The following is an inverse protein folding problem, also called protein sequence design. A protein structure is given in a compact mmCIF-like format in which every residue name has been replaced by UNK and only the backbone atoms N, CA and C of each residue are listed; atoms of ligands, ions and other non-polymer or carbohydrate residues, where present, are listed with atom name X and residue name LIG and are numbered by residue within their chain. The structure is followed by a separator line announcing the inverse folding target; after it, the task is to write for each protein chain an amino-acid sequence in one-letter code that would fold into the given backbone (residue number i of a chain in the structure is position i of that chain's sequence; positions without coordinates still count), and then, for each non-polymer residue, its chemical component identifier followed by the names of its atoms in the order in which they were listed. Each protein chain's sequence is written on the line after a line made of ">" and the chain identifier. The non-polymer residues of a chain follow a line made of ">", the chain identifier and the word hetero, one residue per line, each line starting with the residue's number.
data_IF_671999276764
#
_entry.id   IF_671999276764
#
_cell.length_a   1.000
_cell.length_b   1.000
_cell.length_c   1.000
_cell.angle_alpha   90.00
_cell.angle_beta   90.00
_cell.angle_gamma   90.00
#
_symmetry.space_group_name_H-M   'P 1'
#
loop_
_entity.id
_entity.type
_entity.pdbx_description
1 polymer ?
#
# COMPACT_ATOMS: atom_id res chain seq x y z
N UNK A 1 -34.52 11.07 0.02
CA UNK A 1 -34.30 9.78 0.44
C UNK A 1 -32.96 9.39 -0.46
N UNK A 2 -32.10 8.62 0.06
CA UNK A 2 -30.95 8.04 -0.97
C UNK A 2 -31.12 7.32 -2.12
N UNK A 3 -31.00 7.22 -3.00
CA UNK A 3 -31.29 5.87 -4.12
C UNK A 3 -30.48 4.77 -3.76
N UNK A 4 -31.10 3.48 -4.23
CA UNK A 4 -30.52 2.28 -3.77
C UNK A 4 -29.02 2.11 -4.21
N UNK A 5 -29.10 2.17 -5.32
CA UNK A 5 -27.35 2.22 -5.72
C UNK A 5 -26.38 3.17 -5.34
N UNK A 6 -27.10 4.02 -4.38
CA UNK A 6 -26.03 5.49 -3.40
C UNK A 6 -25.71 4.71 -2.19
N UNK A 7 -26.96 3.59 -1.50
CA UNK A 7 -26.84 3.27 -0.30
C UNK A 7 -25.97 1.70 -0.49
N UNK A 8 -25.78 0.91 -1.46
CA UNK A 8 -24.65 -0.09 -2.18
C UNK A 8 -23.40 0.17 -1.96
N UNK A 9 -23.26 1.58 -2.89
CA UNK A 9 -21.84 2.09 -2.66
C UNK A 9 -21.00 2.70 -1.58
N UNK A 10 -22.29 3.30 -0.59
CA UNK A 10 -21.82 3.88 0.75
C UNK A 10 -21.41 2.19 1.52
N UNK A 11 -22.66 1.46 1.58
CA UNK A 11 -21.93 0.31 2.38
C UNK A 11 -21.24 -0.76 2.22
N UNK A 12 -20.82 -0.78 0.57
CA UNK A 12 -18.78 -1.12 0.06
C UNK A 12 -18.14 -0.17 0.68
N UNK A 13 -17.96 1.12 0.29
CA UNK A 13 -16.89 1.47 1.06
C UNK A 13 -16.91 1.61 2.41
N UNK A 14 -17.52 1.48 3.54
CA UNK A 14 -17.67 1.83 4.59
C UNK A 14 -17.46 0.32 4.58
N UNK A 15 -17.26 -0.82 4.38
CA UNK A 15 -17.15 -2.31 4.45
C UNK A 15 -15.86 -2.29 4.22
N UNK A 16 -15.47 -1.76 2.93
CA UNK A 16 -13.79 -1.74 2.62
C UNK A 16 -13.04 -0.82 4.03
N UNK A 17 -13.55 0.34 4.42
CA UNK A 17 -12.66 1.52 5.15
C UNK A 17 -12.83 0.35 6.72
N UNK A 18 -13.76 -0.42 7.16
CA UNK A 18 -13.70 -1.06 8.28
C UNK A 18 -12.49 -2.26 8.51
N UNK A 19 -12.14 -3.20 7.23
CA UNK A 19 -11.17 -4.09 6.84
C UNK A 19 -9.67 -2.94 7.09
N UNK A 20 -9.70 -1.56 6.67
CA UNK A 20 -8.25 -1.08 6.41
C UNK A 20 -8.13 -0.82 7.86
N UNK A 21 -9.41 -0.55 8.44
CA UNK A 21 -8.70 0.26 10.23
C UNK A 21 -8.37 -1.02 10.68
N UNK A 22 -9.40 -1.85 10.52
CA UNK A 22 -8.36 -3.47 11.49
C UNK A 22 -7.58 -3.59 11.12
N UNK A 23 -6.94 -3.76 9.81
CA UNK A 23 -5.46 -3.99 9.82
C UNK A 23 -4.65 -3.07 9.93
N UNK A 24 -4.88 -1.52 10.29
CA UNK A 24 -3.99 -0.38 10.64
C UNK A 24 -3.76 -0.75 12.01
N UNK A 25 -4.85 -0.72 12.91
CA UNK A 25 -4.86 -1.23 14.44
C UNK A 25 -3.72 -2.73 14.46
N UNK A 26 -4.13 -3.42 13.89
CA UNK A 26 -3.03 -4.94 13.89
C UNK A 26 -2.13 -4.87 13.52
N UNK A 27 -1.58 -3.89 12.82
CA UNK A 27 0.08 -3.33 12.51
C UNK A 27 0.60 -2.27 13.50
N UNK A 28 -0.49 -1.57 13.96
CA UNK A 28 0.01 -0.64 15.05
C UNK A 28 0.10 -1.43 16.65
N UNK A 29 -0.48 -2.22 16.98
CA UNK A 29 -0.48 -2.88 17.85
C UNK A 29 1.09 -3.83 18.06
N UNK A 30 1.86 -4.04 17.12
CA UNK A 30 3.44 -4.69 17.14
C UNK A 30 4.26 -3.55 16.54
N UNK A 31 4.12 -2.63 16.27
CA UNK A 31 5.05 -1.50 15.12
C UNK A 31 5.02 -0.11 15.93
N UNK A 32 6.24 0.62 15.94
CA UNK A 32 6.53 2.25 16.94
C UNK A 32 5.43 2.99 16.49
N UNK A 33 5.24 3.48 16.61
CA UNK A 33 3.82 4.63 17.27
C UNK A 33 4.19 6.26 16.23
N UNK A 34 5.54 6.56 15.87
CA UNK A 34 5.96 7.15 15.64
C UNK A 34 7.15 7.48 14.55
N UNK A 35 7.50 8.74 13.94
CA UNK A 35 6.35 9.56 12.82
C UNK A 35 4.75 8.51 11.92
N UNK A 36 3.51 8.85 13.10
CA UNK A 36 2.86 8.78 11.61
C UNK A 36 2.39 9.79 10.65
N UNK A 37 2.29 9.76 9.68
CA UNK A 37 2.19 10.67 8.27
C UNK A 37 0.46 10.96 8.92
N UNK A 38 0.43 12.19 9.05
CA UNK A 38 -1.12 12.93 8.48
C UNK A 38 -1.15 13.41 7.51
N UNK A 39 -2.39 12.57 7.22
CA UNK A 39 -2.86 12.31 5.59
C UNK A 39 -4.50 13.45 5.92
N UNK A 40 -4.84 13.92 4.61
CA UNK A 40 -6.08 14.28 4.18
C UNK A 40 -7.21 12.84 4.50
N UNK A 41 -8.31 13.60 4.66
CA UNK A 41 -9.67 12.54 5.12
C UNK A 41 -9.61 11.62 3.27
N UNK A 42 -9.99 12.22 1.89
CA UNK A 42 -9.84 11.56 0.72
C UNK A 42 -8.54 10.60 0.49
N UNK A 43 -7.70 10.39 1.51
CA UNK A 43 -6.74 9.65 0.91
C UNK A 43 -7.33 8.45 1.75
N UNK A 44 -8.27 7.97 2.31
CA UNK A 44 -9.44 7.08 2.70
C UNK A 44 -10.02 6.43 1.65
N UNK A 45 -10.25 7.47 0.36
CA UNK A 45 -11.25 7.06 -0.90
C UNK A 45 -9.89 6.27 -1.45
N UNK A 46 -8.82 6.69 -1.90
CA UNK A 46 -8.00 6.57 -2.43
C UNK A 46 -7.40 4.89 -2.33
N UNK A 47 -7.21 5.35 -0.97
CA UNK A 47 -6.83 3.52 -0.31
C UNK A 47 -7.96 2.45 -0.61
N UNK A 48 -8.93 2.80 -0.46
CA UNK A 48 -10.54 1.50 -0.76
C UNK A 48 -10.11 1.66 -2.00
N UNK A 49 -10.10 2.11 -2.95
CA UNK A 49 -10.16 2.21 -4.79
C UNK A 49 -8.95 1.16 -4.99
N UNK A 50 -7.74 1.45 -4.25
CA UNK A 50 -6.76 0.94 -4.58
C UNK A 50 -6.74 -0.50 -4.17
N UNK A 51 -7.17 -1.42 -2.92
CA UNK A 51 -7.54 -2.27 -2.33
C UNK A 51 -8.73 -3.03 -3.17
N UNK A 52 -9.97 -2.35 -3.84
CA UNK A 52 -10.82 -2.93 -4.63
C UNK A 52 -10.16 -3.26 -5.83
N UNK A 53 -9.34 -2.46 -6.34
CA UNK A 53 -8.62 -2.79 -7.97
C UNK A 53 -7.42 -3.91 -7.94
N UNK A 54 -6.92 -3.91 -6.77
CA UNK A 54 -5.57 -5.15 -6.67
C UNK A 54 -6.32 -6.23 -5.99
N UNK A 55 -7.35 -6.14 -5.06
CA UNK A 55 -7.68 -7.57 -4.92
C UNK A 55 -9.26 -8.51 -5.77
N UNK A 56 -9.65 -7.37 -6.57
CA UNK A 56 -11.00 -8.07 -7.63
C UNK A 56 -10.25 -7.44 -9.42
N UNK A 57 -9.32 -6.99 -9.50
CA UNK A 57 -9.33 -6.80 -10.80
C UNK A 57 -7.67 -7.21 -11.51
N UNK A 58 -6.48 -6.63 -10.32
CA UNK A 58 -5.34 -6.47 -11.04
C UNK A 58 -4.90 -7.89 -10.94
N UNK A 59 -4.74 -8.48 -9.28
CA UNK A 59 -3.88 -9.85 -9.18
C UNK A 59 -4.83 -10.58 -9.73
N UNK A 60 -6.53 -10.49 -9.48
CA UNK A 60 -7.21 -12.15 -10.52
C UNK A 60 -6.65 -11.98 -11.74
N UNK A 61 -6.45 -11.42 -12.85
CA UNK A 61 -6.34 -11.08 -14.03
C UNK A 61 -4.77 -11.68 -14.29
N UNK A 62 -3.96 -10.68 -14.16
CA UNK A 62 -2.52 -10.59 -14.31
C UNK A 62 -1.51 -11.87 -13.68
N UNK A 63 -1.93 -12.94 -12.42
CA UNK A 63 -1.97 -13.52 -12.00
C UNK A 63 -1.82 -15.22 -13.36
N UNK A 64 -2.98 -15.07 -13.94
CA UNK A 64 -2.97 -16.04 -14.89
C UNK A 64 -1.93 -15.60 -16.56
N UNK A 65 -1.69 -14.86 -16.53
CA UNK A 65 -0.76 -14.28 -17.80
C UNK A 65 0.54 -13.89 -17.55
N UNK A 66 1.10 -13.68 -16.23
CA UNK A 66 2.19 -13.51 -15.73
C UNK A 66 2.53 -14.31 -14.57
N UNK A 67 4.07 -14.95 -14.29
CA UNK A 67 4.58 -16.20 -13.31
C UNK A 67 4.98 -15.15 -12.44
N UNK A 68 5.91 -14.18 -12.78
CA UNK A 68 6.39 -12.98 -11.83
C UNK A 68 5.57 -11.83 -11.77
N UNK A 69 5.32 -11.68 -10.50
CA UNK A 69 4.69 -10.12 -10.50
C UNK A 69 4.77 -9.49 -9.21
N UNK A 70 5.62 -8.33 -10.07
CA UNK A 70 6.33 -7.36 -8.48
C UNK A 70 5.06 -5.58 -8.55
N UNK A 71 5.81 -5.71 -7.10
CA UNK A 71 4.75 -4.10 -6.78
C UNK A 71 5.88 -3.46 -6.69
N UNK A 72 5.45 -1.94 -7.33
CA UNK A 72 6.42 -1.11 -7.15
C UNK A 72 5.34 0.14 -6.55
N UNK A 73 6.05 0.89 -5.30
CA UNK A 73 5.35 2.01 -4.44
C UNK A 73 6.53 3.32 -4.35
N UNK A 74 6.63 4.14 -5.00
CA UNK A 74 7.41 5.20 -5.18
C UNK A 74 7.42 6.69 -4.13
N UNK A 75 6.46 6.36 -3.49
CA UNK A 75 5.73 7.24 -2.33
C UNK A 75 5.00 6.43 -1.26
N UNK A 76 6.31 5.19 -0.75
CA UNK A 76 5.39 4.46 -0.03
C UNK A 76 5.12 4.97 1.54
N UNK A 77 5.87 6.03 1.84
CA UNK A 77 5.08 6.50 3.06
C UNK A 77 5.86 5.62 4.61
N UNK A 78 5.21 5.73 5.47
CA UNK A 78 5.52 4.60 6.67
C UNK A 78 4.36 3.59 6.77
N UNK A 79 3.97 3.74 5.39
CA UNK A 79 2.96 2.16 5.70
C UNK A 79 1.87 2.28 6.42
N UNK A 80 1.50 3.27 6.98
CA UNK A 80 0.31 3.91 8.39
C UNK A 80 0.22 4.96 8.00
N UNK A 81 -1.36 5.92 7.43
CA UNK A 81 -1.65 7.15 7.65
C UNK A 81 -2.32 7.21 9.03
N UNK A 82 -2.54 8.38 9.70
CA UNK A 82 -3.11 9.19 10.92
C UNK A 82 -4.23 10.42 10.41
N UNK A 83 -5.15 11.02 10.78
CA UNK A 83 -5.84 11.86 10.41
C UNK A 83 -6.34 12.85 11.73
N UNK A 84 -6.14 13.89 11.03
CA UNK A 84 -5.86 15.02 12.55
C UNK A 84 -7.20 15.07 12.91
N UNK A 85 -8.76 14.89 12.57
CA UNK A 85 -9.98 14.69 13.40
C UNK A 85 -10.06 13.44 14.44
N UNK A 86 -9.37 12.36 14.00
CA UNK A 86 -9.41 11.00 13.92
C UNK A 86 -7.73 9.91 14.01
N UNK A 87 -7.64 10.78 15.65
CA UNK A 87 -5.91 10.40 15.68
C UNK A 87 -5.71 8.61 15.95
N UNK A 88 -7.29 7.83 16.53
CA UNK A 88 -7.47 6.53 16.65
C UNK A 88 -7.49 5.92 15.32
N UNK A 89 -8.19 6.49 14.39
CA UNK A 89 -8.22 5.67 13.07
C UNK A 89 -7.17 5.58 12.32
N UNK A 90 -6.13 4.18 12.31
CA UNK A 90 -4.71 4.14 11.39
C UNK A 90 -5.21 3.53 10.45
N UNK A 91 -4.85 3.85 9.00
CA UNK A 91 -5.06 3.30 7.69
C UNK A 91 -3.99 2.75 7.12
N UNK A 92 -3.96 1.93 6.50
CA UNK A 92 -2.38 1.10 6.00
C UNK A 92 -2.44 1.59 5.16
N UNK A 93 -1.36 2.14 4.53
CA UNK A 93 -0.88 3.01 2.99
C UNK A 93 -0.50 1.69 2.09
N UNK A 94 -0.08 1.99 1.11
CA UNK A 94 -0.84 1.57 -0.39
C UNK A 94 0.34 0.29 -0.07
N UNK A 95 1.46 0.08 0.37
CA UNK A 95 2.45 -1.38 0.14
C UNK A 95 1.91 -1.93 1.71
N UNK A 96 1.15 -1.76 2.34
CA UNK A 96 0.44 -2.92 3.49
C UNK A 96 -0.81 -3.28 2.82
N UNK A 97 -1.32 -2.45 2.24
CA UNK A 97 -2.81 -2.81 1.02
C UNK A 97 -2.55 -3.76 0.30
N UNK A 98 -1.29 -3.88 -0.62
CA UNK A 98 -0.83 -4.47 -1.89
C UNK A 98 -0.64 -5.75 -1.27
N UNK A 99 0.20 -5.80 -0.07
CA UNK A 99 0.63 -7.51 0.10
C UNK A 99 -0.76 -7.70 0.76
N UNK A 100 -1.50 -7.42 1.88
CA UNK A 100 -2.75 -7.81 2.67
C UNK A 100 -3.63 -8.03 2.01
N UNK A 101 -4.05 -7.70 0.66
CA UNK A 101 -5.26 -7.57 -0.37
C UNK A 101 -5.27 -8.08 -1.60
N UNK A 102 -4.25 -8.70 -2.03
CA UNK A 102 -4.07 -9.22 -3.49
C UNK A 102 -4.68 -10.42 -3.18
N UNK A 103 -5.55 -10.72 -4.12
CA UNK A 103 -5.69 -12.00 -4.49
C UNK A 103 -4.99 -13.52 -4.73
N UNK A 104 -3.82 -12.90 -5.93
CA UNK A 104 -2.56 -13.29 -5.89
C UNK A 104 -1.29 -12.54 -4.88
N UNK A 105 -0.59 -13.29 -3.69
CA UNK A 105 0.10 -11.96 -3.19
C UNK A 105 1.53 -11.57 -4.59
N UNK A 106 1.99 -10.59 -4.95
CA UNK A 106 3.23 -9.77 -5.21
C UNK A 106 4.13 -10.70 -5.02
N UNK A 107 5.24 -11.33 -6.05
CA UNK A 107 6.29 -12.04 -5.45
C UNK A 107 7.30 -11.62 -5.05
N UNK A 108 7.90 -9.76 -5.37
CA UNK A 108 8.42 -9.18 -4.70
C UNK A 108 8.08 -7.81 -4.74
N UNK A 109 8.61 -7.17 -3.60
CA UNK A 109 7.69 -5.54 -3.65
C UNK A 109 9.03 -4.37 -3.54
N UNK A 110 8.84 -3.32 -4.59
CA UNK A 110 10.06 -2.68 -4.56
C UNK A 110 9.47 -1.20 -3.85
N UNK A 111 10.01 -0.75 -2.65
CA UNK A 111 9.31 0.37 -1.73
C UNK A 111 10.09 1.26 -1.48
N UNK A 112 10.06 2.85 -2.66
CA UNK A 112 10.79 3.85 -2.04
C UNK A 112 10.13 4.59 -1.13
N UNK A 113 11.11 5.19 -0.55
CA UNK A 113 10.17 6.49 0.69
C UNK A 113 11.83 7.20 1.26
N UNK A 114 11.64 8.81 0.51
CA UNK A 114 12.72 9.81 0.74
C UNK A 114 12.72 10.22 2.36
N UNK A 115 11.90 10.20 3.35
CA UNK A 115 12.32 10.19 4.44
C UNK A 115 12.72 9.01 5.18
N UNK A 116 13.56 8.99 6.14
CA UNK A 116 14.45 7.49 6.51
C UNK A 116 13.73 7.57 7.83
N UNK A 117 12.92 8.59 8.26
CA UNK A 117 12.74 7.87 9.44
C UNK A 117 10.98 7.29 9.07
N UNK A 118 10.41 7.39 8.14
CA UNK A 118 8.58 7.10 7.28
C UNK A 118 9.59 5.92 6.61
N UNK A 119 10.99 5.34 5.80
CA UNK A 119 11.38 4.31 5.23
C UNK A 119 11.55 2.95 6.84
N UNK A 120 12.02 3.58 7.81
CA UNK A 120 12.49 2.78 8.50
C UNK A 120 11.26 2.11 9.49
N UNK A 121 9.78 2.68 9.44
CA UNK A 121 8.89 2.64 9.94
C UNK A 121 8.24 1.67 9.33
N UNK A 122 8.35 1.87 7.81
CA UNK A 122 7.71 1.20 7.15
C UNK A 122 8.22 0.03 6.77
N UNK A 123 9.67 -0.26 6.94
CA UNK A 123 10.25 -1.76 6.64
C UNK A 123 9.74 -2.59 8.05
N UNK A 124 9.73 -2.04 9.46
CA UNK A 124 9.14 -2.52 10.49
C UNK A 124 7.75 -3.16 10.70
N UNK A 125 6.92 -1.97 9.61
CA UNK A 125 5.66 -2.68 9.45
C UNK A 125 5.60 -3.73 8.44
N UNK A 126 6.15 -4.11 7.45
CA UNK A 126 5.92 -4.83 6.20
C UNK A 126 6.64 -6.51 6.63
N UNK A 127 7.72 -5.84 7.86
CA UNK A 127 8.14 -7.43 8.51
C UNK A 127 7.52 -7.82 9.24
N UNK A 128 5.68 -7.70 10.25
CA UNK A 128 5.03 -7.48 10.44
C UNK A 128 4.15 -8.59 10.06
N UNK A 129 3.92 -8.35 8.16
CA UNK A 129 2.76 -9.02 7.54
C UNK A 129 3.26 -9.55 6.46
N UNK A 130 5.08 -9.54 6.15
CA UNK A 130 5.62 -9.86 4.63
C UNK A 130 6.87 -10.34 5.60
N UNK A 131 7.69 -12.07 4.81
CA UNK A 131 8.73 -11.96 4.57
C UNK A 131 10.12 -11.31 4.28
N UNK A 132 11.05 -11.09 4.83
CA UNK A 132 11.89 -9.86 4.71
C UNK A 132 12.61 -10.50 3.46
N UNK A 133 12.58 -11.37 2.50
CA UNK A 133 13.24 -11.49 1.24
C UNK A 133 11.83 -11.32 -0.08
N UNK A 134 11.17 -10.79 0.54
CA UNK A 134 9.24 -10.56 -0.30
C UNK A 134 9.48 -8.89 -0.74
N UNK A 135 10.42 -8.10 -0.24
CA UNK A 135 10.13 -6.70 -0.15
C UNK A 135 11.77 -5.80 -0.22
N UNK A 136 11.94 -4.83 -0.59
CA UNK A 136 13.04 -4.06 -0.23
C UNK A 136 12.70 -2.59 -0.27
N UNK A 137 12.89 -2.08 0.64
CA UNK A 137 12.56 -0.45 1.24
C UNK A 137 14.00 0.17 0.65
N UNK A 138 13.77 1.03 -0.04
CA UNK A 138 14.77 1.99 -0.11
C UNK A 138 14.56 3.33 0.70
N UNK A 139 15.82 2.94 1.38
CA UNK A 139 15.42 3.69 2.96
C UNK A 139 16.07 5.62 2.16
N UNK A 140 15.49 6.44 2.50
CA UNK A 140 16.13 7.70 2.02
C UNK A 140 15.92 7.41 0.17
N UNK A 141 15.28 7.15 -0.29
CA UNK A 141 15.88 6.62 -1.99
C UNK A 141 14.98 7.89 -2.62
N UNK A 142 15.48 9.02 -3.59
CA UNK A 142 14.52 9.47 -4.23
C UNK A 142 13.88 8.82 -5.53
N UNK A 143 12.68 8.67 -5.54
CA UNK A 143 11.49 8.17 -6.81
C UNK A 143 12.54 8.13 -8.28
N UNK A 144 12.89 9.68 -8.86
CA UNK A 144 13.49 9.79 -9.97
C UNK A 144 14.72 8.64 -10.12
N UNK A 145 15.41 9.08 -9.35
CA UNK A 145 16.75 8.25 -8.82
C UNK A 145 16.44 6.06 -9.07
N UNK A 146 15.73 6.00 -8.07
CA UNK A 146 15.35 4.56 -8.09
C UNK A 146 14.90 3.90 -9.08
N UNK A 147 13.80 4.46 -9.65
CA UNK A 147 12.95 4.05 -10.75
C UNK A 147 13.63 3.07 -11.57
N UNK A 148 14.49 4.00 -12.20
CA UNK A 148 15.37 3.08 -13.58
C UNK A 148 15.99 1.40 -13.01
N UNK A 149 16.74 1.40 -11.72
CA UNK A 149 17.34 0.45 -11.27
C UNK A 149 15.88 -0.84 -11.03
N UNK A 150 14.84 -0.04 -10.81
CA UNK A 150 14.06 -0.78 -10.22
C UNK A 150 13.59 -1.85 -11.70
N UNK A 151 13.26 -1.04 -12.47
CA UNK A 151 12.38 -1.32 -13.87
C UNK A 151 14.10 -2.32 -14.42
N UNK A 152 14.96 -2.13 -14.26
CA UNK A 152 15.95 -2.99 -15.49
C UNK A 152 16.22 -4.46 -14.20
N UNK A 153 15.96 -4.24 -13.08
CA UNK A 153 15.47 -5.75 -12.77
C UNK A 153 14.12 -7.01 -12.67
N UNK A 154 13.34 -5.80 -12.66
CA UNK A 154 12.60 -6.46 -13.62
C UNK A 154 12.27 -6.45 -15.07
N UNK A 155 12.59 -6.14 -15.95
CA UNK A 155 13.40 -6.79 -16.99
C UNK A 155 13.53 -7.53 -17.25
N UNK A 156 14.99 -7.95 -16.90
CA UNK A 156 16.01 -9.02 -16.71
C UNK A 156 14.94 -10.06 -15.66
N UNK A 157 13.69 -10.35 -15.41
CA UNK A 157 12.88 -11.18 -15.00
C UNK A 157 12.25 -11.95 -16.13
N UNK A 158 12.58 -13.18 -16.80
CA UNK A 158 11.48 -13.41 -17.70
C UNK A 158 9.42 -13.60 -17.14
N UNK A 159 8.70 -13.22 -17.67
CA UNK A 159 7.58 -13.47 -17.94
C UNK A 159 6.81 -12.65 -16.58
N UNK A 160 7.49 -11.49 -16.51
CA UNK A 160 7.50 -10.80 -15.77
C UNK A 160 6.20 -9.29 -15.74
N UNK A 161 5.29 -9.57 -14.90
CA UNK A 161 4.67 -7.89 -14.33
C UNK A 161 4.53 -7.29 -13.18
N UNK A 162 4.55 -5.87 -13.49
CA UNK A 162 3.96 -5.07 -12.31
C UNK A 162 3.22 -4.47 -12.09
N UNK A 163 2.96 -3.99 -10.79
CA UNK A 163 1.77 -2.80 -10.69
C UNK A 163 2.51 -1.75 -10.06
N UNK A 164 2.69 -0.40 -10.35
CA UNK A 164 3.22 0.83 -9.47
C UNK A 164 2.37 1.36 -8.97
N UNK A 165 2.18 1.88 -8.28
CA UNK A 165 1.45 2.91 -7.37
C UNK A 165 2.27 4.23 -7.32
N UNK A 166 1.31 5.08 -7.51
CA UNK A 166 1.80 6.55 -7.76
C UNK A 166 0.90 6.92 -6.63
N UNK A 167 -0.13 6.90 -5.94
CA UNK A 167 -0.68 6.71 -4.66
C UNK A 167 0.23 7.88 -3.76
N UNK A 168 0.47 9.08 -4.18
CA UNK A 168 0.63 10.25 -2.90
C UNK A 168 -0.18 10.80 -2.16
N UNK A 169 -0.06 10.14 -0.51
CA UNK A 169 -0.86 10.84 0.19
C UNK A 169 -0.39 12.28 0.94
N UNK A 170 -0.62 13.21 0.22
CA UNK A 170 -0.15 14.42 0.34
C UNK A 170 -0.34 14.71 1.88
N UNK A 171 1.18 15.43 2.85
CA UNK A 171 1.09 15.86 3.99
C UNK A 171 1.16 17.47 3.91
N UNK A 172 0.06 17.59 4.64
CA UNK A 172 0.40 19.38 5.05
C UNK A 172 1.79 19.70 4.97
#
# INVERSE_FOLDING_TARGET
>A
MSSPGMIEVYNLLRDQLHELLYVGSSISAYSSSSPLREAHSWTVLKLCFLKLYIQRIYTPIIKNYYRNMFYIDLFAGSGLNQFKDYPDALVPGSPIIAWSFAHRSFDYMFLVEKNLKHSRLLEERMKIIALPEKFHVYHGGDANEEYISIIKKIEETPFSHFFASLIRTSSK
#
